data_IF_074554812456
#
_entry.id   IF_074554812456
#
_cell.length_a   1.000
_cell.length_b   1.000
_cell.length_c   1.000
_cell.angle_alpha   90.00
_cell.angle_beta   90.00
_cell.angle_gamma   90.00
#
_symmetry.space_group_name_H-M   'P 1'
#
loop_
_entity.id
_entity.type
_entity.pdbx_description
1 polymer ?
#
# COMPACT_ATOMS: atom_id res chain seq x y z
N UNK A 1 -6.97 4.22 -15.86
CA UNK A 1 -5.54 3.29 -15.91
C UNK A 1 -4.42 4.96 -16.17
N UNK A 2 -4.50 5.72 -16.95
CA UNK A 2 -3.87 6.74 -17.06
C UNK A 2 -3.96 8.31 -16.33
N UNK A 3 -4.76 8.27 -15.60
CA UNK A 3 -4.78 9.24 -14.49
C UNK A 3 -3.99 8.81 -12.88
N UNK A 4 -3.68 7.75 -13.15
CA UNK A 4 -2.89 6.50 -12.04
C UNK A 4 -1.62 6.95 -12.21
N UNK A 5 -1.13 6.38 -13.58
CA UNK A 5 -0.05 6.62 -13.94
C UNK A 5 0.93 7.69 -14.43
N UNK A 6 0.10 8.87 -14.66
CA UNK A 6 0.20 9.94 -14.61
C UNK A 6 0.26 11.16 -13.07
N UNK A 7 -0.25 10.70 -12.02
CA UNK A 7 -0.08 11.17 -10.72
C UNK A 7 1.03 10.75 -10.43
N UNK A 8 1.48 9.11 -10.89
CA UNK A 8 2.59 8.30 -10.35
C UNK A 8 4.15 9.14 -10.68
N UNK A 9 3.96 9.56 -11.82
CA UNK A 9 5.28 10.49 -12.54
C UNK A 9 5.96 10.87 -11.77
N UNK A 10 5.52 11.99 -10.69
CA UNK A 10 5.42 12.69 -9.48
C UNK A 10 6.15 12.14 -8.28
N UNK A 11 5.97 10.47 -8.67
CA UNK A 11 6.89 10.34 -7.53
C UNK A 11 8.29 9.55 -7.61
N UNK A 12 9.28 9.91 -7.08
CA UNK A 12 10.65 9.55 -7.48
C UNK A 12 10.76 8.20 -7.13
N UNK A 13 9.79 7.44 -6.61
CA UNK A 13 10.27 5.85 -6.20
C UNK A 13 9.90 4.87 -6.99
N UNK A 14 10.43 4.39 -7.69
CA UNK A 14 10.13 3.21 -8.90
C UNK A 14 8.91 2.51 -8.51
N UNK A 15 8.10 2.88 -9.47
CA UNK A 15 6.92 2.02 -9.02
C UNK A 15 6.30 1.49 -10.48
N UNK A 16 5.43 -0.51 -10.28
CA UNK A 16 4.93 -0.40 -11.68
C UNK A 16 3.75 -0.69 -11.34
N UNK A 17 2.68 -0.55 -12.25
CA UNK A 17 1.17 -1.02 -12.45
C UNK A 17 0.97 -1.71 -13.39
N UNK A 18 0.62 -2.56 -12.98
CA UNK A 18 -0.22 -3.60 -13.88
C UNK A 18 -1.73 -3.21 -13.99
N UNK A 19 -2.14 -3.52 -15.73
CA UNK A 19 -3.66 -3.66 -15.56
C UNK A 19 -4.19 -4.49 -14.89
N UNK A 20 -6.08 -4.06 -14.89
CA UNK A 20 -6.82 -4.99 -14.24
C UNK A 20 -7.06 -6.09 -14.33
N UNK A 21 -6.65 -7.27 -13.82
CA UNK A 21 -6.97 -8.86 -13.54
C UNK A 21 -8.44 -8.73 -13.56
N UNK A 22 -8.85 -10.33 -13.83
CA UNK A 22 -10.69 -11.04 -13.86
C UNK A 22 -11.12 -10.34 -12.51
N UNK A 23 -10.87 -9.88 -11.67
CA UNK A 23 -11.80 -9.35 -10.58
C UNK A 23 -11.96 -7.83 -10.14
N UNK A 24 -11.19 -7.58 -11.72
CA UNK A 24 -11.50 -5.76 -11.42
C UNK A 24 -10.39 -5.24 -10.42
N UNK A 25 -9.36 -5.81 -10.20
CA UNK A 25 -8.15 -5.08 -9.37
C UNK A 25 -6.78 -4.48 -9.98
N UNK A 26 -6.44 -3.90 -9.73
CA UNK A 26 -5.18 -2.80 -10.15
C UNK A 26 -4.36 -3.68 -9.56
N UNK A 27 -3.11 -4.01 -10.04
CA UNK A 27 -2.25 -4.68 -8.91
C UNK A 27 -1.14 -3.96 -8.99
N UNK A 28 0.05 -2.58 -8.06
CA UNK A 28 0.84 -1.97 -8.12
C UNK A 28 1.96 -2.52 -7.16
N UNK A 29 3.20 -2.23 -7.33
CA UNK A 29 4.50 -2.18 -6.38
C UNK A 29 5.17 -0.84 -6.46
N UNK A 30 5.52 -0.72 -5.30
CA UNK A 30 6.37 0.32 -5.03
C UNK A 30 7.70 0.08 -4.35
N UNK A 31 8.89 0.27 -4.27
CA UNK A 31 9.91 0.21 -4.11
C UNK A 31 10.17 0.84 -2.20
N UNK A 32 10.25 0.24 -1.49
CA UNK A 32 10.62 1.18 -0.45
C UNK A 32 11.87 1.72 -0.02
N UNK A 33 11.45 2.97 0.56
CA UNK A 33 13.07 3.54 -0.28
C UNK A 33 13.79 4.28 1.58
N UNK A 34 12.43 4.17 2.14
CA UNK A 34 12.40 4.21 3.72
C UNK A 34 11.74 3.66 4.54
N UNK A 35 11.58 3.78 5.38
CA UNK A 35 10.38 2.68 6.43
C UNK A 35 9.48 3.52 6.58
N UNK A 36 8.12 2.46 6.26
CA UNK A 36 7.34 2.88 6.53
C UNK A 36 6.56 4.15 7.64
N UNK A 37 5.50 5.15 7.15
CA UNK A 37 5.14 5.77 7.95
C UNK A 37 4.48 4.89 9.38
N UNK A 38 3.69 4.27 9.30
CA UNK A 38 3.30 2.90 10.33
C UNK A 38 4.38 2.50 11.05
N UNK A 39 5.74 2.34 10.23
CA UNK A 39 6.44 1.15 11.15
C UNK A 39 7.08 2.67 11.95
N UNK A 40 6.92 4.02 12.08
CA UNK A 40 7.61 4.71 12.46
C UNK A 40 6.93 5.37 13.67
N UNK A 41 5.55 5.59 13.39
CA UNK A 41 4.74 6.32 14.59
C UNK A 41 3.58 5.25 15.00
N UNK A 42 3.56 3.97 14.93
CA UNK A 42 2.79 2.99 15.06
C UNK A 42 3.65 1.89 15.97
N UNK A 43 2.34 1.80 17.16
CA UNK A 43 3.05 0.00 17.66
C UNK A 43 1.94 -0.82 17.70
N UNK A 44 1.95 -1.84 17.50
CA UNK A 44 0.91 -3.50 17.39
C UNK A 44 -0.29 -2.80 18.81
N UNK A 45 -1.48 -3.14 18.27
CA UNK A 45 -2.70 -2.77 19.20
C UNK A 45 -2.45 -4.01 20.58
N UNK A 46 -2.32 -3.52 21.22
CA UNK A 46 -2.12 -4.58 22.71
C UNK A 46 -3.74 -5.65 22.85
N UNK A 47 -4.62 -4.99 21.99
CA UNK A 47 -5.93 -5.62 22.35
C UNK A 47 -5.96 -7.19 20.99
N UNK A 48 -5.92 -6.66 19.96
CA UNK A 48 -6.01 -7.54 18.65
C UNK A 48 -4.72 -7.43 17.71
N UNK A 49 -3.53 -7.28 18.71
CA UNK A 49 -2.33 -6.93 18.03
C UNK A 49 -2.48 -7.10 16.27
N UNK A 50 -3.11 -6.27 15.73
CA UNK A 50 -2.97 -5.79 14.30
C UNK A 50 -3.96 -6.60 13.17
N UNK A 51 -5.09 -7.84 14.15
CA UNK A 51 -5.59 -8.16 13.25
C UNK A 51 -7.32 -7.88 12.70
N UNK A 52 -7.46 -6.54 13.72
CA UNK A 52 -8.47 -5.69 13.62
C UNK A 52 -10.24 -6.03 14.11
N UNK A 53 -10.01 -7.19 14.58
CA UNK A 53 -11.55 -7.55 15.45
C UNK A 53 -10.72 -8.12 16.65
N UNK A 54 -11.50 -8.96 17.60
CA UNK A 54 -11.52 -9.24 18.60
C UNK A 54 -12.87 -10.30 18.75
N UNK A 55 -12.53 -11.89 19.24
CA UNK A 55 -14.13 -12.65 19.01
C UNK A 55 -14.31 -12.07 20.43
N UNK A 56 -16.00 -12.54 20.00
CA UNK A 56 -16.66 -12.07 21.16
C UNK A 56 -17.03 -13.34 22.21
#
# INVERSE_FOLDING_TARGET
MQALQEALRSDKSPTKVLSFNDFGLVIMTRKRVKQSLERTLCAPCQYCQGAGLIKS
#
